data_IF_799561047491
#
_entry.id   IF_799561047491
#
_cell.length_a   1.000
_cell.length_b   1.000
_cell.length_c   1.000
_cell.angle_alpha   90.00
_cell.angle_beta   90.00
_cell.angle_gamma   90.00
#
_symmetry.space_group_name_H-M   'P 1'
#
loop_
_entity.id
_entity.type
_entity.pdbx_description
1 polymer ?
#
# COMPACT_ATOMS: atom_id res chain seq x y z
N UNK A 1 48.22 -11.31 -11.88
CA UNK A 1 47.68 -10.67 -12.62
C UNK A 1 46.11 -11.04 -12.45
N UNK A 2 46.02 -12.45 -13.39
CA UNK A 2 44.53 -13.13 -13.65
C UNK A 2 43.48 -12.90 -12.08
N UNK A 3 44.24 -13.15 -11.09
CA UNK A 3 43.59 -13.82 -9.91
C UNK A 3 43.44 -12.14 -8.96
N UNK A 4 43.95 -11.13 -9.41
CA UNK A 4 42.62 -9.63 -8.87
C UNK A 4 42.29 -9.47 -9.68
N UNK A 5 41.71 -9.27 -11.24
CA UNK A 5 41.18 -9.33 -11.84
C UNK A 5 39.61 -9.98 -11.28
N UNK A 6 39.73 -11.28 -11.37
CA UNK A 6 38.52 -12.19 -10.69
C UNK A 6 38.23 -11.46 -9.73
N UNK A 7 38.50 -11.19 -8.39
CA UNK A 7 38.18 -10.52 -7.40
C UNK A 7 37.54 -9.19 -7.46
N UNK A 8 38.39 -8.25 -8.46
CA UNK A 8 37.51 -7.13 -8.25
C UNK A 8 36.48 -7.38 -9.25
N UNK A 9 35.84 -7.98 -10.04
CA UNK A 9 34.89 -8.52 -10.97
C UNK A 9 33.54 -8.93 -9.69
N UNK A 10 34.21 -9.80 -9.15
CA UNK A 10 33.33 -10.44 -8.07
C UNK A 10 32.82 -9.45 -6.73
N UNK A 11 33.49 -8.64 -6.80
CA UNK A 11 33.33 -6.99 -5.71
C UNK A 11 32.32 -6.29 -6.28
N UNK A 12 32.65 -5.86 -7.85
CA UNK A 12 31.40 -4.97 -7.93
C UNK A 12 29.94 -5.79 -8.61
N UNK A 13 29.85 -6.96 -8.49
CA UNK A 13 28.68 -7.32 -8.64
C UNK A 13 27.87 -7.43 -7.06
N UNK A 14 28.61 -7.46 -6.30
CA UNK A 14 28.53 -7.19 -4.63
C UNK A 14 27.73 -6.04 -4.28
N UNK A 15 27.66 -5.38 -5.03
CA UNK A 15 27.18 -4.01 -5.00
C UNK A 15 26.08 -3.05 -5.90
N UNK A 16 25.40 -4.10 -6.37
CA UNK A 16 24.09 -3.93 -7.41
C UNK A 16 22.62 -4.13 -6.90
N UNK A 17 22.95 -4.80 -5.49
CA UNK A 17 22.00 -5.27 -4.82
C UNK A 17 21.24 -4.44 -3.67
N UNK A 18 20.93 -3.19 -4.11
CA UNK A 18 20.06 -2.58 -2.85
C UNK A 18 19.20 -2.24 -4.07
N UNK A 19 18.05 -2.84 -4.12
CA UNK A 19 16.87 -1.91 -4.73
C UNK A 19 16.47 -1.19 -3.59
N UNK A 20 16.21 -0.20 -3.89
CA UNK A 20 15.46 0.97 -2.89
C UNK A 20 14.55 1.04 -3.45
N UNK A 21 14.05 0.29 -2.07
CA UNK A 21 12.13 0.65 -2.18
C UNK A 21 11.91 2.04 -2.35
N UNK A 22 11.42 2.65 -3.70
CA UNK A 22 11.23 3.96 -3.57
C UNK A 22 9.57 4.46 -2.79
N UNK A 23 9.27 3.60 -1.87
CA UNK A 23 7.85 4.29 -1.26
C UNK A 23 8.25 3.28 0.13
N UNK A 24 8.58 4.16 1.19
CA UNK A 24 8.87 3.46 2.37
C UNK A 24 8.57 4.15 3.68
N UNK A 25 7.66 3.73 4.23
CA UNK A 25 7.29 4.85 5.80
C UNK A 25 6.79 3.55 6.68
N UNK A 26 6.95 4.15 7.75
CA UNK A 26 6.47 3.33 9.09
C UNK A 26 5.57 3.99 10.04
N UNK A 27 4.92 3.99 10.15
CA UNK A 27 3.65 4.78 11.45
C UNK A 27 2.65 4.29 11.74
N UNK A 28 2.17 4.39 13.21
CA UNK A 28 1.11 4.28 13.55
C UNK A 28 -0.05 4.17 13.26
N UNK A 29 -1.09 2.92 13.25
CA UNK A 29 -2.09 2.48 12.76
C UNK A 29 -3.18 3.53 13.63
N UNK A 30 -4.08 4.63 13.52
CA UNK A 30 -4.92 4.82 14.21
C UNK A 30 -6.14 4.35 13.70
N UNK A 31 -6.68 3.17 13.40
CA UNK A 31 -7.65 2.76 13.06
C UNK A 31 -8.44 1.82 14.17
N UNK A 32 -9.12 2.24 15.26
CA UNK A 32 -9.28 1.31 16.28
C UNK A 32 -9.85 -0.07 16.13
N UNK A 33 -10.61 -0.42 15.21
CA UNK A 33 -11.27 -1.59 14.29
C UNK A 33 -10.11 -2.39 13.93
N UNK A 34 -8.95 -2.13 13.28
CA UNK A 34 -8.42 -2.36 12.69
C UNK A 34 -6.96 -3.80 13.36
N UNK A 35 -6.94 -4.56 12.60
CA UNK A 35 -5.87 -5.43 13.75
C UNK A 35 -4.86 -5.18 14.03
N UNK A 36 -3.94 -4.12 13.43
CA UNK A 36 -3.02 -3.55 13.75
C UNK A 36 -3.07 -2.12 14.58
N UNK A 37 -3.86 -1.63 15.04
CA UNK A 37 -4.32 -0.49 16.12
C UNK A 37 -3.28 -0.57 16.87
N UNK A 38 -2.54 0.41 17.00
CA UNK A 38 -1.77 0.95 17.77
C UNK A 38 -0.58 0.50 17.76
N UNK A 39 0.11 -0.48 16.17
CA UNK A 39 0.74 -0.79 15.58
C UNK A 39 1.52 -0.16 14.90
N UNK A 40 3.00 0.23 14.50
CA UNK A 40 3.52 0.47 12.92
C UNK A 40 2.57 0.07 12.00
N UNK A 41 2.09 0.46 10.93
CA UNK A 41 1.87 -0.72 9.40
C UNK A 41 3.40 0.08 8.45
N UNK A 42 3.05 -0.59 7.19
CA UNK A 42 3.86 -0.80 6.35
C UNK A 42 4.89 -1.30 7.03
N UNK A 43 6.32 -1.56 5.90
CA UNK A 43 7.99 -2.10 6.57
C UNK A 43 8.47 -2.26 7.74
N UNK A 44 8.72 -3.60 8.09
CA UNK A 44 8.96 -4.08 7.18
C UNK A 44 7.37 -5.58 6.89
N UNK A 45 6.36 -5.34 7.73
CA UNK A 45 5.58 -6.01 7.69
C UNK A 45 4.61 -6.84 6.52
N UNK A 46 4.89 -5.84 5.40
CA UNK A 46 4.24 -6.01 4.14
C UNK A 46 5.53 -6.19 2.97
N UNK A 47 6.48 -6.82 3.50
CA UNK A 47 7.38 -6.93 2.47
C UNK A 47 6.92 -8.30 2.48
N UNK A 48 6.71 -8.66 0.91
CA UNK A 48 6.00 -9.92 0.04
C UNK A 48 4.39 -9.95 0.08
N UNK A 49 3.73 -8.55 0.04
CA UNK A 49 2.02 -8.30 0.17
C UNK A 49 2.38 -7.28 -0.85
N UNK A 50 1.17 -7.45 -1.81
CA UNK A 50 0.98 -6.46 -2.85
C UNK A 50 -0.13 -5.24 -2.14
N UNK A 51 0.48 -4.16 -2.07
CA UNK A 51 -0.39 -3.07 -1.03
C UNK A 51 -0.78 -1.92 -1.73
N UNK A 52 -1.92 -1.49 -1.53
CA UNK A 52 -2.91 -0.34 -2.03
C UNK A 52 -3.11 0.68 -0.84
N UNK A 53 -2.40 1.84 -1.91
CA UNK A 53 -2.72 3.26 -0.29
C UNK A 53 -3.92 3.80 -1.21
N UNK A 54 -4.64 4.11 0.51
CA UNK A 54 -6.03 4.80 -0.25
C UNK A 54 -5.40 6.38 0.48
N UNK A 55 -5.48 7.39 -0.41
CA UNK A 55 -5.13 8.81 -0.13
C UNK A 55 -6.62 9.38 0.00
N UNK A 56 -7.01 9.14 1.01
CA UNK A 56 -8.77 9.84 1.49
C UNK A 56 -8.38 11.21 2.45
N UNK A 57 -9.57 11.88 2.32
CA UNK A 57 -9.71 12.89 3.57
C UNK A 57 -10.86 12.70 4.49
N UNK A 58 -10.59 12.84 5.55
CA UNK A 58 -11.18 12.12 6.62
C UNK A 58 -12.54 12.61 7.30
N UNK A 59 -12.47 13.81 6.78
CA UNK A 59 -13.63 15.02 7.38
C UNK A 59 -14.89 15.05 6.23
N UNK A 60 -14.77 14.43 5.07
CA UNK A 60 -15.83 14.13 4.19
C UNK A 60 -16.61 12.61 4.09
N UNK A 61 -17.97 12.83 4.37
CA UNK A 61 -18.92 11.44 4.23
C UNK A 61 -18.55 10.59 2.94
N UNK A 62 -18.54 11.32 2.12
CA UNK A 62 -17.92 10.35 0.70
C UNK A 62 -16.58 9.63 0.73
N UNK A 63 -15.81 10.06 1.73
CA UNK A 63 -14.57 9.30 1.23
C UNK A 63 -14.75 8.05 2.52
N UNK A 64 -15.50 8.58 3.90
CA UNK A 64 -15.78 7.56 4.62
C UNK A 64 -16.79 6.34 3.73
N UNK A 65 -17.51 6.88 3.21
CA UNK A 65 -17.90 5.69 2.52
C UNK A 65 -16.85 4.94 1.58
N UNK A 66 -15.96 5.53 0.67
CA UNK A 66 -15.46 4.76 -0.10
C UNK A 66 -14.68 4.05 0.77
N UNK A 67 -14.00 4.32 2.14
CA UNK A 67 -13.08 3.55 2.77
C UNK A 67 -13.88 2.41 3.17
N UNK A 68 -15.01 2.80 4.01
CA UNK A 68 -15.58 0.97 4.58
C UNK A 68 -16.16 0.47 2.92
N UNK A 69 -16.33 0.39 1.78
CA UNK A 69 -16.53 -0.43 0.71
C UNK A 69 -14.73 -0.39 0.09
N UNK A 70 -13.78 -0.31 0.54
CA UNK A 70 -12.20 -0.83 0.09
C UNK A 70 -12.10 -1.66 1.33
N UNK A 71 -12.92 -1.64 2.56
CA UNK A 71 -12.92 -2.66 3.54
C UNK A 71 -13.42 -3.84 2.96
N UNK A 72 -14.58 -3.97 2.68
CA UNK A 72 -15.08 -5.03 2.27
C UNK A 72 -14.71 -5.66 0.68
N UNK A 73 -13.92 -4.49 0.14
CA UNK A 73 -13.31 -5.14 -1.05
C UNK A 73 -12.16 -5.91 -0.86
N UNK A 74 -11.55 -5.59 0.03
CA UNK A 74 -10.23 -6.38 0.78
C UNK A 74 -10.79 -7.65 0.93
N UNK A 75 -11.72 -8.03 2.03
CA UNK A 75 -12.43 -9.26 2.06
C UNK A 75 -12.83 -10.02 1.01
N UNK A 76 -14.02 -9.50 0.25
CA UNK A 76 -14.40 -9.72 -1.49
C UNK A 76 -12.77 -10.17 -1.47
N UNK A 77 -11.65 -9.48 -2.01
CA UNK A 77 -10.71 -10.01 -2.91
C UNK A 77 -9.56 -11.56 -2.02
N UNK A 78 -10.23 -11.36 -0.72
CA UNK A 78 -8.94 -12.24 -0.01
C UNK A 78 -9.66 -13.76 0.02
N UNK A 79 -11.23 -13.56 0.49
CA UNK A 79 -12.13 -15.12 0.71
C UNK A 79 -12.97 -15.23 -0.75
N UNK A 80 -13.25 -14.30 -1.83
CA UNK A 80 -14.07 -15.27 -3.27
C UNK A 80 -12.92 -15.09 -3.98
N UNK A 81 -11.77 -14.15 -4.35
CA UNK A 81 -10.84 -14.50 -5.14
C UNK A 81 -9.69 -14.77 -4.65
N UNK A 82 -8.94 -15.12 -3.70
CA UNK A 82 -7.99 -16.06 -3.08
C UNK A 82 -6.54 -15.31 -3.27
N UNK A 83 -7.04 -13.80 -2.98
CA UNK A 83 -5.44 -13.26 -3.09
C UNK A 83 -5.29 -12.46 -1.65
N UNK A 84 -4.42 -13.73 -0.69
CA UNK A 84 -4.49 -13.75 0.46
C UNK A 84 -3.26 -12.45 0.98
N UNK A 85 -2.36 -12.57 0.28
CA UNK A 85 -0.95 -11.45 0.56
C UNK A 85 -1.23 -10.06 -0.04
N UNK A 86 -2.42 -9.41 0.19
CA UNK A 86 -2.99 -8.27 -0.13
C UNK A 86 -3.21 -7.29 0.97
N UNK A 87 -3.24 -6.15 0.86
CA UNK A 87 -3.45 -5.32 2.40
C UNK A 87 -3.48 -3.86 1.59
N UNK A 88 -4.95 -3.22 2.23
CA UNK A 88 -5.58 -1.83 1.70
C UNK A 88 -5.00 -0.91 3.28
N UNK A 89 -4.24 -0.24 2.75
CA UNK A 89 -3.95 0.72 3.71
C UNK A 89 -4.35 2.44 3.71
N UNK A 90 -5.14 3.00 4.59
CA UNK A 90 -5.52 4.18 4.12
C UNK A 90 -4.72 5.34 4.57
N UNK A 91 -4.76 5.92 4.24
CA UNK A 91 -3.29 7.51 4.01
C UNK A 91 -4.48 8.72 4.32
N UNK A 92 -4.43 9.42 5.91
CA UNK A 92 -5.00 10.41 6.12
C UNK A 92 -4.01 11.46 6.27
N UNK A 93 -4.51 12.06 7.06
CA UNK A 93 -3.51 13.27 6.79
C UNK A 93 -3.57 14.28 8.51
N UNK A 94 -2.45 14.18 9.56
CA UNK A 94 -2.60 14.83 11.04
C UNK A 94 -3.22 16.40 11.09
N UNK A 95 -3.82 16.69 10.40
CA UNK A 95 -4.63 18.06 10.31
C UNK A 95 -6.09 17.65 10.00
N UNK A 96 -6.62 16.56 10.34
CA UNK A 96 -7.96 15.54 9.87
C UNK A 96 -7.95 14.44 11.06
N UNK A 97 -7.05 14.75 11.99
CA UNK A 97 -6.80 13.56 13.18
C UNK A 97 -8.24 13.11 13.82
N UNK A 98 -9.27 14.31 14.19
CA UNK A 98 -9.73 14.18 14.90
C UNK A 98 -11.62 13.86 14.37
N UNK A 99 -11.19 13.47 12.93
CA UNK A 99 -12.69 13.02 11.78
C UNK A 99 -11.66 11.33 12.26
N UNK A 100 -10.67 10.75 12.69
CA UNK A 100 -10.53 9.96 12.48
C UNK A 100 -11.32 8.48 12.92
N UNK A 101 -12.06 8.73 13.95
CA UNK A 101 -13.11 7.62 14.29
C UNK A 101 -14.58 7.76 13.37
N UNK A 102 -14.66 8.64 12.86
CA UNK A 102 -16.06 8.65 12.18
C UNK A 102 -15.83 8.01 10.68
N UNK A 103 -14.19 8.15 9.99
CA UNK A 103 -13.74 7.87 9.27
C UNK A 103 -13.13 6.35 8.64
N UNK A 104 -12.98 5.52 9.88
CA UNK A 104 -13.05 4.07 9.95
C UNK A 104 -14.14 3.45 10.54
N UNK A 105 -15.68 4.39 11.08
CA UNK A 105 -16.26 3.78 11.76
C UNK A 105 -17.11 2.54 10.86
N UNK A 106 -16.97 2.08 9.54
CA UNK A 106 -17.39 1.24 8.85
C UNK A 106 -15.85 0.44 8.15
N UNK A 107 -15.35 0.23 8.45
CA UNK A 107 -13.85 -0.29 7.63
C UNK A 107 -12.80 -0.92 9.11
N UNK A 108 -12.15 -1.98 8.88
CA UNK A 108 -11.02 -2.45 9.77
C UNK A 108 -9.80 -2.58 9.16
N UNK A 109 -9.78 -1.51 7.78
CA UNK A 109 -8.49 -1.19 7.23
C UNK A 109 -7.25 -0.60 7.66
N UNK A 110 -6.31 -0.18 8.15
CA UNK A 110 -4.80 0.21 8.57
C UNK A 110 -5.09 2.27 8.10
N UNK A 111 -5.48 2.72 9.05
CA UNK A 111 -5.11 3.95 8.99
C UNK A 111 -4.07 4.73 9.23
N UNK A 112 -3.03 5.11 8.44
CA UNK A 112 -1.84 5.96 9.23
C UNK A 112 -1.86 7.55 8.26
N UNK A 113 -1.19 8.00 9.67
CA UNK A 113 -1.27 9.74 9.43
C UNK A 113 -0.24 10.60 8.82
N UNK A 114 -0.33 10.83 7.75
CA UNK A 114 0.79 11.54 7.12
C UNK A 114 0.85 13.14 7.46
N UNK A 115 1.75 13.27 7.62
CA UNK A 115 2.11 14.40 8.88
C UNK A 115 1.80 15.83 8.31
N UNK A 116 0.71 16.68 8.24
CA UNK A 116 0.98 17.85 8.22
C UNK A 116 1.57 18.90 8.47
N UNK A 117 2.45 20.21 7.52
CA UNK A 117 1.73 20.18 6.58
C UNK A 117 2.72 19.79 5.39
N UNK A 118 3.31 19.06 5.33
CA UNK A 118 4.75 18.42 4.56
C UNK A 118 4.33 17.45 3.53
N UNK A 119 3.61 16.74 4.46
CA UNK A 119 2.58 15.67 3.71
C UNK A 119 4.02 14.21 2.76
N UNK A 120 4.96 14.04 4.07
CA UNK A 120 6.30 13.04 3.02
C UNK A 120 5.26 12.03 2.43
N UNK A 121 4.85 11.45 3.06
CA UNK A 121 3.75 9.89 2.40
C UNK A 121 3.37 10.21 0.82
N UNK A 122 2.65 11.40 0.49
CA UNK A 122 1.75 11.98 -0.54
C UNK A 122 3.30 12.25 -1.25
N UNK A 123 3.90 13.06 -1.04
CA UNK A 123 5.25 13.15 -1.57
C UNK A 123 6.01 11.92 -2.18
N UNK A 124 5.80 11.00 -1.89
CA UNK A 124 6.93 10.03 -2.04
C UNK A 124 5.76 9.48 -3.04
N UNK A 125 4.68 9.30 -3.02
CA UNK A 125 3.82 8.92 -4.29
C UNK A 125 3.29 9.59 -5.13
N UNK A 126 3.80 10.92 -5.27
CA UNK A 126 4.02 11.44 -6.99
C UNK A 126 4.49 11.18 -7.43
N UNK A 127 3.84 10.75 -8.88
CA UNK A 127 3.07 12.30 -9.61
C UNK A 127 1.34 11.02 -9.20
N UNK A 128 1.79 10.26 -8.91
CA UNK A 128 0.21 8.87 -8.91
C UNK A 128 -0.63 9.14 -7.91
N UNK A 129 -0.55 9.60 -6.41
CA UNK A 129 -1.15 10.23 -5.59
C UNK A 129 -2.24 11.40 -6.06
N UNK A 130 -3.77 11.53 -6.34
CA UNK A 130 -4.49 12.70 -5.92
C UNK A 130 -5.14 12.59 -4.79
N UNK A 131 -6.08 13.26 -4.59
CA UNK A 131 -7.77 12.72 -3.67
C UNK A 131 -8.48 11.84 -4.08
N UNK A 132 -8.33 10.94 -3.25
CA UNK A 132 -9.46 9.86 -4.23
C UNK A 132 -7.88 8.70 -4.74
N UNK A 133 -6.76 9.08 -5.08
CA UNK A 133 -6.21 7.85 -5.28
C UNK A 133 -6.26 6.58 -4.59
N UNK A 134 -6.08 5.43 -5.22
CA UNK A 134 -5.73 3.99 -5.04
C UNK A 134 -4.71 3.78 -5.60
N UNK A 135 -3.16 3.80 -4.71
CA UNK A 135 -2.25 3.45 -5.46
C UNK A 135 -1.54 1.84 -5.50
N UNK A 136 -1.03 1.11 -5.91
CA UNK A 136 -1.00 -0.36 -5.69
C UNK A 136 0.52 -0.62 -5.83
N UNK A 137 0.97 -1.15 -5.33
CA UNK A 137 3.18 -1.39 -4.77
C UNK A 137 2.71 -3.27 -5.08
N UNK A 138 3.60 -3.30 -5.94
CA UNK A 138 3.93 -4.96 -5.61
C UNK A 138 4.69 -5.53 -4.43
N UNK A 139 4.87 -6.73 -4.23
CA UNK A 139 5.41 -7.55 -2.94
C UNK A 139 6.60 -7.29 -2.86
N UNK A 140 7.71 -6.31 -3.88
CA UNK A 140 8.52 -6.00 -3.79
C UNK A 140 8.78 -4.52 -3.40
N UNK A 141 7.81 -3.43 -3.36
CA UNK A 141 7.08 -1.84 -3.66
C UNK A 141 7.50 -1.68 -4.55
N UNK A 142 7.67 -1.68 -5.92
CA UNK A 142 7.79 -1.12 -7.24
C UNK A 142 6.34 -0.73 -7.59
N UNK A 143 5.89 0.32 -8.39
CA UNK A 143 4.64 0.23 -8.61
C UNK A 143 3.90 0.29 -9.58
N UNK A 144 2.85 -0.62 -9.19
CA UNK A 144 2.05 -1.52 -10.40
C UNK A 144 0.86 -0.82 -11.05
N UNK A 145 0.49 0.44 -10.47
CA UNK A 145 -0.71 0.92 -11.22
C UNK A 145 -1.56 1.80 -10.16
N UNK A 146 -2.14 2.83 -10.64
CA UNK A 146 -3.33 3.72 -9.78
C UNK A 146 -4.85 3.84 -10.60
N UNK A 147 -5.40 4.39 -9.48
CA UNK A 147 -6.92 4.38 -9.47
C UNK A 147 -7.71 5.57 -9.16
N UNK A 148 -8.74 6.18 -9.42
CA UNK A 148 -9.09 7.14 -8.95
C UNK A 148 -10.75 6.51 -8.12
N UNK A 149 -10.81 6.40 -6.69
CA UNK A 149 -11.68 5.35 -6.07
C UNK A 149 -12.71 6.43 -5.77
N UNK A 150 -12.90 7.59 -6.14
CA UNK A 150 -14.17 8.26 -5.71
C UNK A 150 -15.61 7.99 -4.98
N UNK A 151 -16.05 6.84 -5.91
CA UNK A 151 -16.88 5.77 -5.95
C UNK A 151 -16.40 4.15 -6.34
N UNK A 152 -16.05 3.10 -5.15
CA UNK A 152 -15.51 1.74 -5.74
C UNK A 152 -16.84 0.84 -6.71
N UNK A 153 -16.76 1.22 -7.60
CA UNK A 153 -17.95 0.97 -8.67
C UNK A 153 -16.91 -0.55 -9.42
N UNK A 154 -18.09 -1.09 -10.36
CA UNK A 154 -17.44 -2.19 -10.84
C UNK A 154 -16.33 -2.00 -11.92
N UNK A 155 -15.96 -0.96 -12.36
CA UNK A 155 -14.72 -0.34 -13.14
C UNK A 155 -13.53 -0.78 -12.32
N UNK A 156 -13.88 0.27 -11.16
CA UNK A 156 -12.69 0.54 -10.21
C UNK A 156 -12.36 -0.90 -9.72
N UNK A 157 -13.06 -2.25 -9.15
CA UNK A 157 -12.77 -3.23 -9.19
C UNK A 157 -12.23 -4.07 -10.03
N UNK A 158 -12.81 -4.06 -11.15
CA UNK A 158 -12.36 -4.80 -12.24
C UNK A 158 -10.45 -4.55 -12.55
N UNK A 159 -10.34 -3.55 -12.36
CA UNK A 159 -9.28 -2.85 -13.02
C UNK A 159 -7.86 -3.15 -11.68
N UNK A 160 -8.04 -3.51 -10.35
CA UNK A 160 -7.38 -3.86 -9.72
C UNK A 160 -7.22 -5.13 -9.70
N UNK A 161 -8.43 -6.03 -10.06
CA UNK A 161 -8.47 -7.67 -10.04
C UNK A 161 -7.52 -7.97 -11.47
N UNK A 162 -7.67 -6.83 -12.53
CA UNK A 162 -6.71 -7.16 -13.76
C UNK A 162 -5.32 -7.02 -13.48
N UNK A 163 -4.77 -6.44 -12.26
CA UNK A 163 -3.58 -5.67 -11.69
C UNK A 163 -3.10 -6.79 -10.83
N UNK A 164 -4.25 -7.49 -10.18
CA UNK A 164 -3.75 -8.87 -9.26
C UNK A 164 -3.48 -9.84 -9.99
N UNK A 165 -3.82 -10.24 -11.07
CA UNK A 165 -4.44 -11.26 -11.41
C UNK A 165 -2.73 -11.09 -12.44
N UNK A 166 -1.94 -10.16 -12.85
CA UNK A 166 -1.12 -9.68 -13.93
C UNK A 166 0.25 -10.07 -12.60
N UNK A 167 -0.23 -10.15 -11.38
CA UNK A 167 1.24 -9.63 -10.54
C UNK A 167 1.60 -10.72 -9.60
N UNK A 168 0.40 -11.57 -8.52
CA UNK A 168 0.19 -11.88 -7.92
C UNK A 168 1.07 -13.33 -7.61
N UNK A 169 0.89 -13.89 -8.95
CA UNK A 169 1.68 -15.07 -8.96
C UNK A 169 2.88 -15.05 -9.04
N UNK A 170 3.64 -13.72 -9.05
CA UNK A 170 4.83 -13.52 -9.22
C UNK A 170 5.39 -13.86 -7.37
N UNK A 171 4.60 -13.16 -6.59
CA UNK A 171 4.58 -12.96 -4.97
C UNK A 171 5.14 -14.62 -4.64
N UNK A 172 4.42 -15.68 -4.66
CA UNK A 172 4.38 -16.62 -4.70
C UNK A 172 5.47 -17.89 -5.32
N UNK A 173 6.14 -17.66 -6.39
CA UNK A 173 6.80 -18.26 -6.99
C UNK A 173 8.14 -17.73 -6.83
N UNK A 174 8.45 -16.39 -6.11
CA UNK A 174 9.53 -16.22 -5.15
C UNK A 174 10.11 -16.85 -3.96
N UNK A 175 8.95 -16.98 -3.20
CA UNK A 175 9.30 -18.32 -1.96
C UNK A 175 9.48 -19.74 -2.32
N UNK A 176 10.05 -20.48 -3.56
CA UNK A 176 10.21 -21.41 -3.96
C UNK A 176 11.74 -21.82 -4.26
N UNK A 177 12.21 -20.19 -4.58
CA UNK A 177 13.95 -20.54 -5.15
C UNK A 177 15.00 -20.03 -3.79
#
# INVERSE_FOLDING_TARGET
>A
EIYIRSMKIKLILLLISFVFCNYNYSLEDYNPTSPTYESNVWEPEYLNYITMHYFGTQNWGGWTATFGQLSDFQDELRNDDGYENIVIIGVGQTIMEGANNSFCANSDLPLVMDPSPDLPIRNQFSPYYDSHALVILGYDGNYLGHIGVSNLGITQKNYIRDILEEHYEQSILGDLN
#
